data_IF_219805089641
#
_entry.id   IF_219805089641
#
_cell.length_a   1.000
_cell.length_b   1.000
_cell.length_c   1.000
_cell.angle_alpha   90.00
_cell.angle_beta   90.00
_cell.angle_gamma   90.00
#
_symmetry.space_group_name_H-M   'P 1'
#
loop_
_entity.id
_entity.type
_entity.pdbx_description
1 polymer ?
#
# COMPACT_ATOMS: atom_id res chain seq x y z
N UNK A 1 -32.40 -26.45 31.19
CA UNK A 1 -32.15 -25.13 31.47
C UNK A 1 -30.27 -24.97 30.76
N UNK A 2 -30.31 -24.51 29.44
CA UNK A 2 -28.67 -24.73 28.95
C UNK A 2 -28.37 -23.21 29.14
N UNK A 3 -27.04 -22.97 29.83
CA UNK A 3 -26.79 -21.78 30.04
C UNK A 3 -26.08 -21.57 29.14
N UNK A 4 -25.87 -19.97 28.52
CA UNK A 4 -24.97 -19.72 27.22
C UNK A 4 -23.83 -19.52 27.62
N UNK A 5 -22.60 -20.05 26.59
CA UNK A 5 -21.33 -20.31 26.96
C UNK A 5 -21.33 -18.71 26.63
N UNK A 6 -19.65 -18.58 27.41
CA UNK A 6 -19.68 -16.76 27.23
C UNK A 6 -18.65 -17.07 25.87
N UNK A 7 -19.15 -15.75 25.05
CA UNK A 7 -18.49 -15.31 23.69
C UNK A 7 -16.87 -15.22 24.06
N UNK A 8 -16.32 -15.68 23.17
CA UNK A 8 -14.73 -15.12 23.32
C UNK A 8 -14.62 -13.44 22.87
N UNK A 9 -14.29 -13.02 23.96
CA UNK A 9 -14.23 -11.04 23.77
C UNK A 9 -12.83 -11.72 23.29
N UNK A 10 -12.68 -11.09 22.00
CA UNK A 10 -11.28 -10.64 21.49
C UNK A 10 -10.56 -9.40 22.34
N UNK A 11 -9.77 -9.56 23.09
CA UNK A 11 -9.02 -9.11 23.70
C UNK A 11 -8.81 -7.18 22.68
N UNK A 12 -9.56 -6.31 22.34
CA UNK A 12 -9.13 -5.17 21.45
C UNK A 12 -7.81 -4.69 22.37
N UNK A 13 -7.17 -4.67 21.39
CA UNK A 13 -5.42 -3.96 21.87
C UNK A 13 -5.95 -2.41 21.67
N UNK A 14 -6.29 -1.64 22.45
CA UNK A 14 -5.99 -0.27 22.80
C UNK A 14 -4.82 0.69 22.74
N UNK A 15 -4.79 1.86 22.02
CA UNK A 15 -4.01 3.06 21.84
C UNK A 15 -4.09 4.35 22.36
N UNK A 16 -2.76 4.77 23.10
CA UNK A 16 -3.22 6.02 22.76
C UNK A 16 -2.26 7.04 22.24
N UNK A 17 -2.72 8.25 21.39
CA UNK A 17 -2.12 8.88 20.58
C UNK A 17 -1.77 9.72 20.59
N UNK A 18 -0.81 11.02 20.23
CA UNK A 18 -0.18 11.99 20.83
C UNK A 18 -0.04 12.56 19.60
N UNK A 19 -0.45 13.68 18.95
CA UNK A 19 0.66 14.57 18.05
C UNK A 19 -0.57 15.41 17.25
N UNK A 20 -0.13 16.09 15.95
CA UNK A 20 -0.32 17.05 15.25
C UNK A 20 -1.49 15.90 13.83
N UNK A 21 -3.03 16.14 13.68
CA UNK A 21 -2.90 15.86 12.92
C UNK A 21 -2.98 16.71 11.12
N UNK A 22 -2.18 15.88 10.19
CA UNK A 22 -1.30 16.31 9.50
C UNK A 22 -2.27 16.10 8.10
N UNK A 23 -3.18 15.10 8.06
CA UNK A 23 -4.04 14.86 6.86
C UNK A 23 -5.65 14.46 6.97
N UNK A 24 -6.38 14.87 6.97
CA UNK A 24 -7.71 14.70 7.01
C UNK A 24 -8.41 14.09 5.48
N UNK A 25 -8.91 12.79 5.30
CA UNK A 25 -9.30 12.76 3.89
C UNK A 25 -10.62 13.12 3.72
N UNK A 26 -10.96 13.04 2.60
CA UNK A 26 -12.79 12.81 1.93
C UNK A 26 -12.88 11.44 2.66
N UNK A 27 -14.16 11.81 2.94
CA UNK A 27 -15.28 10.72 3.30
C UNK A 27 -15.29 9.44 1.88
N UNK A 28 -15.27 8.65 2.07
CA UNK A 28 -15.15 6.82 0.88
C UNK A 28 -16.50 6.16 1.78
N UNK A 29 -16.94 5.28 0.82
CA UNK A 29 -17.89 3.73 0.70
C UNK A 29 -17.09 2.56 0.38
N UNK A 30 -17.10 2.01 2.08
CA UNK A 30 -16.42 0.26 1.42
C UNK A 30 -17.89 -0.42 1.57
N UNK A 31 -18.16 -1.68 0.75
CA UNK A 31 -18.66 -2.41 1.05
C UNK A 31 -18.06 -3.55 2.20
N UNK A 32 -18.89 -3.85 3.31
CA UNK A 32 -18.28 -4.93 4.20
C UNK A 32 -18.49 -5.96 3.24
N UNK A 33 -16.97 -7.19 3.64
CA UNK A 33 -17.39 -8.16 3.08
C UNK A 33 -18.44 -9.21 3.83
N UNK A 34 -19.46 -9.03 4.66
CA UNK A 34 -20.45 -9.64 5.52
C UNK A 34 -21.48 -10.36 4.38
N UNK A 35 -22.45 -11.08 5.07
CA UNK A 35 -23.92 -11.22 4.48
C UNK A 35 -24.19 -10.05 3.99
N UNK A 36 -24.78 -9.18 4.80
CA UNK A 36 -25.41 -8.14 4.58
C UNK A 36 -25.25 -7.05 3.97
N UNK A 37 -23.73 -6.93 3.47
CA UNK A 37 -23.28 -5.74 2.43
C UNK A 37 -23.60 -4.29 2.80
N UNK A 38 -23.55 -4.40 4.00
CA UNK A 38 -23.99 -2.61 4.35
C UNK A 38 -22.53 -1.86 3.69
N UNK A 39 -22.78 -0.64 3.58
CA UNK A 39 -22.34 -0.01 3.15
C UNK A 39 -21.57 0.93 4.68
N UNK A 40 -20.48 0.94 4.65
CA UNK A 40 -19.59 1.76 5.46
C UNK A 40 -19.81 2.93 5.12
N UNK A 41 -19.22 4.04 5.78
CA UNK A 41 -18.54 5.33 5.50
C UNK A 41 -17.83 5.51 6.35
N UNK A 42 -16.43 6.29 5.79
CA UNK A 42 -15.35 6.15 6.68
C UNK A 42 -14.46 6.99 6.01
N UNK A 43 -13.24 8.07 6.82
CA UNK A 43 -12.30 8.55 6.37
C UNK A 43 -10.89 8.56 7.05
N UNK A 44 -9.90 8.44 6.22
CA UNK A 44 -8.26 8.50 6.70
C UNK A 44 -8.00 9.70 7.43
N UNK A 45 -7.17 9.61 8.29
CA UNK A 45 -6.71 10.42 8.92
C UNK A 45 -5.03 10.22 9.09
N UNK A 46 -4.33 11.26 9.53
CA UNK A 46 -2.64 10.85 9.52
C UNK A 46 -2.14 12.04 10.43
N UNK A 47 -1.63 11.34 11.91
CA UNK A 47 -1.12 12.07 12.35
C UNK A 47 -0.09 12.36 12.93
N UNK A 48 0.95 13.36 13.27
CA UNK A 48 2.08 13.11 13.45
C UNK A 48 2.53 12.94 14.76
N UNK A 49 2.85 11.94 15.04
CA UNK A 49 3.87 12.06 16.51
C UNK A 49 5.33 12.58 16.74
N UNK A 50 5.78 12.25 17.81
CA UNK A 50 7.03 12.72 18.11
C UNK A 50 8.10 12.30 16.89
N UNK A 51 7.72 10.72 16.82
CA UNK A 51 8.97 10.13 16.10
C UNK A 51 8.94 9.57 14.52
N UNK A 52 7.51 9.86 14.25
CA UNK A 52 6.86 9.29 12.98
C UNK A 52 4.98 9.68 13.01
N UNK A 53 4.71 9.68 11.47
CA UNK A 53 3.73 9.66 11.47
C UNK A 53 2.69 8.48 11.69
N UNK A 54 1.24 8.47 11.97
CA UNK A 54 0.81 7.28 12.42
C UNK A 54 -0.42 7.79 11.43
N UNK A 55 -1.20 6.51 10.45
CA UNK A 55 -2.47 6.70 9.62
C UNK A 55 -3.18 5.87 10.65
N UNK A 56 -4.47 6.23 10.83
CA UNK A 56 -5.89 6.75 11.39
C UNK A 56 -7.02 6.55 10.40
N UNK A 57 -8.40 5.53 10.49
CA UNK A 57 -9.22 5.34 9.73
C UNK A 57 -10.13 5.30 10.75
N UNK A 58 -11.29 6.52 10.37
CA UNK A 58 -12.31 6.76 11.25
C UNK A 58 -13.52 6.59 10.77
N UNK A 59 -14.78 5.72 11.17
CA UNK A 59 -15.80 5.56 10.42
C UNK A 59 -16.96 6.34 11.13
N UNK A 60 -16.91 7.38 12.22
CA UNK A 60 -17.85 8.14 12.52
C UNK A 60 -17.58 9.21 12.14
N UNK A 61 -18.39 10.03 10.82
CA UNK A 61 -18.31 10.79 10.48
C UNK A 61 -18.31 12.58 10.86
N UNK A 62 -18.94 12.37 12.10
CA UNK A 62 -19.40 13.76 12.87
C UNK A 62 -18.09 13.84 13.36
N UNK A 63 -17.14 13.14 13.71
CA UNK A 63 -15.56 13.29 13.97
C UNK A 63 -14.72 14.16 13.36
N UNK A 64 -14.84 14.41 11.72
CA UNK A 64 -14.26 15.23 11.22
C UNK A 64 -13.65 16.70 10.93
N UNK A 65 -15.34 17.20 11.13
CA UNK A 65 -15.03 18.52 11.23
C UNK A 65 -14.23 18.70 12.64
N UNK A 66 -14.22 18.47 13.43
CA UNK A 66 -13.10 17.94 14.79
C UNK A 66 -11.68 18.15 14.44
N UNK A 67 -11.29 17.07 13.36
CA UNK A 67 -10.04 16.20 12.90
C UNK A 67 -9.70 17.44 12.53
N UNK A 68 -10.48 18.16 11.22
CA UNK A 68 -10.24 19.16 9.91
C UNK A 68 -9.94 20.43 10.66
N UNK A 69 -10.46 20.62 12.05
CA UNK A 69 -9.75 22.09 12.73
C UNK A 69 -8.68 21.95 13.56
N UNK A 70 -8.22 20.31 14.16
CA UNK A 70 -6.85 20.41 14.58
C UNK A 70 -5.53 20.32 13.36
N UNK A 71 -6.25 19.64 11.77
CA UNK A 71 -4.97 20.27 10.68
C UNK A 71 -5.37 21.50 10.70
N UNK A 72 -6.16 22.12 10.40
CA UNK A 72 -5.66 23.63 9.73
C UNK A 72 -5.26 24.87 10.63
N UNK A 73 -5.70 24.41 12.16
CA UNK A 73 -5.33 24.94 13.29
C UNK A 73 -3.76 25.13 13.51
N UNK A 74 -3.26 23.51 13.19
CA UNK A 74 -2.00 23.32 13.40
C UNK A 74 -1.72 22.74 15.09
N UNK A 75 -3.26 22.42 15.64
CA UNK A 75 -3.51 22.35 16.91
C UNK A 75 -2.98 20.91 17.71
N UNK A 76 -2.32 20.57 18.36
CA UNK A 76 -1.53 19.11 19.18
C UNK A 76 -3.04 18.62 19.09
N UNK A 77 -2.97 17.46 18.90
CA UNK A 77 -4.75 16.41 19.69
C UNK A 77 -4.15 15.34 20.38
N UNK A 78 -5.13 14.91 20.92
CA UNK A 78 -4.92 13.43 22.11
C UNK A 78 -5.79 12.49 21.39
N UNK A 79 -5.99 11.28 20.70
CA UNK A 79 -6.54 10.26 20.56
C UNK A 79 -6.55 8.91 21.83
N UNK A 80 -7.70 9.33 22.71
CA UNK A 80 -7.83 7.90 23.68
C UNK A 80 -8.26 7.12 23.47
N UNK A 81 -7.64 5.66 23.77
CA UNK A 81 -8.95 4.53 23.66
C UNK A 81 -9.23 4.58 22.19
N UNK A 82 -7.82 4.87 21.08
CA UNK A 82 -8.30 4.12 19.59
C UNK A 82 -7.73 2.67 19.57
N UNK A 83 -8.40 1.83 18.40
CA UNK A 83 -7.93 0.63 18.82
C UNK A 83 -6.82 0.32 17.54
N UNK A 84 -5.78 0.11 18.14
CA UNK A 84 -4.86 -0.57 17.15
C UNK A 84 -5.36 -1.95 16.29
N UNK A 85 -5.24 -1.75 14.96
CA UNK A 85 -5.26 -2.41 13.89
C UNK A 85 -3.63 -2.93 13.11
N UNK A 86 -3.53 -4.32 12.34
CA UNK A 86 -2.20 -4.43 11.82
C UNK A 86 -1.53 -3.58 11.28
N UNK A 87 -1.90 -2.52 10.95
CA UNK A 87 -1.66 -1.66 9.80
C UNK A 87 -1.76 0.19 10.02
N UNK A 88 -3.21 -0.04 11.16
CA UNK A 88 -4.00 1.05 11.17
C UNK A 88 -3.76 1.62 12.76
N UNK A 89 -4.04 2.62 13.01
CA UNK A 89 -5.05 2.82 13.79
C UNK A 89 -6.97 3.19 13.96
N UNK A 90 -7.62 2.81 14.75
CA UNK A 90 -9.09 2.54 14.43
C UNK A 90 -9.57 3.64 15.27
N UNK A 91 -10.67 4.80 14.67
CA UNK A 91 -10.68 5.61 15.82
C UNK A 91 -12.30 5.34 15.53
N UNK A 92 -12.68 5.11 16.68
CA UNK A 92 -14.34 4.70 16.69
C UNK A 92 -15.26 5.84 17.83
N UNK A 93 -16.09 5.37 18.00
CA UNK A 93 -17.33 6.18 18.72
C UNK A 93 -16.68 6.18 20.39
N UNK A 94 -16.21 5.05 21.28
CA UNK A 94 -15.26 5.00 22.18
C UNK A 94 -14.49 6.01 22.48
N UNK A 95 -13.63 6.31 21.09
CA UNK A 95 -12.08 7.04 21.16
C UNK A 95 -12.51 8.54 21.81
N UNK A 96 -11.61 9.22 22.43
CA UNK A 96 -11.78 10.67 23.04
C UNK A 96 -10.81 11.73 22.10
N UNK A 97 -10.96 12.16 21.32
CA UNK A 97 -10.15 13.90 20.89
C UNK A 97 -10.57 14.57 21.40
N UNK A 98 -9.14 15.25 22.35
CA UNK A 98 -9.05 16.44 22.86
C UNK A 98 -8.01 17.38 22.51
N UNK A 99 -7.82 17.97 22.36
CA UNK A 99 -6.71 19.00 22.65
C UNK A 99 -5.60 18.86 23.72
N UNK A 100 -4.43 18.65 23.40
CA UNK A 100 -3.89 18.25 24.55
C UNK A 100 -2.16 19.06 23.94
N UNK A 101 -1.52 19.80 24.58
CA UNK A 101 -0.47 20.40 24.16
C UNK A 101 0.89 19.27 24.60
N UNK A 102 1.66 18.96 23.28
CA UNK A 102 2.92 17.81 23.25
C UNK A 102 4.11 18.61 23.31
N UNK A 103 4.90 17.83 23.96
CA UNK A 103 6.03 18.32 24.00
C UNK A 103 7.28 18.51 22.59
N UNK A 104 6.72 18.17 21.77
CA UNK A 104 7.60 18.30 20.18
C UNK A 104 6.86 19.22 19.39
N UNK A 105 7.63 19.97 18.76
CA UNK A 105 7.16 20.73 17.00
C UNK A 105 6.42 19.84 16.41
N UNK A 106 5.35 20.27 15.57
CA UNK A 106 4.70 20.09 14.17
C UNK A 106 6.12 19.42 13.40
N UNK A 107 6.19 18.65 13.25
CA UNK A 107 7.51 18.21 11.54
C UNK A 107 6.77 17.55 10.78
N UNK A 108 7.12 17.77 9.79
CA UNK A 108 6.87 17.15 8.34
C UNK A 108 7.66 15.75 8.62
N UNK A 109 7.83 14.77 8.92
CA UNK A 109 8.55 13.54 8.64
C UNK A 109 8.48 12.95 7.05
N UNK A 110 10.03 13.27 6.99
CA UNK A 110 10.35 12.95 5.20
C UNK A 110 9.78 10.88 5.49
N UNK A 111 8.86 10.69 4.80
CA UNK A 111 8.68 9.37 4.76
C UNK A 111 9.56 7.94 4.19
N UNK A 112 10.38 7.48 5.02
CA UNK A 112 10.88 6.50 4.90
C UNK A 112 10.85 5.96 3.17
N UNK A 113 11.93 5.62 2.78
CA UNK A 113 12.00 4.90 1.82
C UNK A 113 11.95 3.48 1.78
N UNK A 114 10.68 2.65 1.64
CA UNK A 114 10.90 0.90 1.36
C UNK A 114 11.65 0.65 0.33
N UNK A 115 12.50 -0.37 0.14
CA UNK A 115 12.73 -1.31 -0.70
C UNK A 115 11.65 -2.31 -1.33
N UNK A 116 11.35 -2.17 -2.55
CA UNK A 116 11.05 -3.71 -3.23
C UNK A 116 11.17 -5.03 -3.00
N UNK A 117 11.84 -5.00 -2.68
CA UNK A 117 12.25 -6.65 -2.07
C UNK A 117 11.93 -6.63 -0.49
N UNK A 118 11.96 -5.48 0.56
CA UNK A 118 11.34 -5.57 1.66
C UNK A 118 9.77 -5.48 0.93
N UNK A 119 9.19 -5.28 0.05
CA UNK A 119 7.61 -5.07 0.00
C UNK A 119 7.78 -6.59 -0.44
N UNK A 120 8.67 -7.28 -0.93
CA UNK A 120 8.31 -8.71 -1.41
C UNK A 120 7.82 -9.79 -0.10
N UNK A 121 9.36 -9.54 0.69
CA UNK A 121 9.37 -10.16 1.70
C UNK A 121 8.32 -9.94 3.31
N UNK A 122 8.56 -8.88 3.42
CA UNK A 122 8.30 -8.44 5.01
C UNK A 122 6.95 -7.54 5.03
N UNK A 123 6.38 -6.83 3.59
CA UNK A 123 5.27 -6.01 4.31
C UNK A 123 4.52 -6.48 4.02
N UNK A 124 3.33 -6.96 4.93
CA UNK A 124 1.90 -7.35 4.61
C UNK A 124 1.10 -6.62 3.72
N UNK A 125 0.16 -7.22 2.92
CA UNK A 125 -1.18 -6.91 2.41
C UNK A 125 -1.59 -6.05 2.88
N UNK A 126 -2.33 -4.64 1.68
CA UNK A 126 -2.91 -3.30 2.71
C UNK A 126 -2.12 -2.48 3.49
N UNK A 127 -0.59 -2.94 3.90
CA UNK A 127 0.49 -1.95 4.26
C UNK A 127 0.28 -0.75 2.87
N UNK A 128 0.77 0.65 3.62
CA UNK A 128 1.12 1.51 2.63
C UNK A 128 2.56 1.75 3.37
N UNK A 129 3.53 1.98 1.79
CA UNK A 129 4.70 2.44 1.77
C UNK A 129 5.18 3.42 1.16
N UNK A 130 6.60 4.10 1.36
CA UNK A 130 6.79 4.83 0.07
C UNK A 130 7.97 4.23 -0.65
N UNK A 131 7.99 4.55 -1.72
CA UNK A 131 8.92 3.62 -2.94
C UNK A 131 9.89 4.47 -3.63
N UNK A 132 11.29 4.37 -3.87
CA UNK A 132 11.59 5.16 -4.75
C UNK A 132 12.23 4.35 -5.68
N UNK A 133 11.56 4.42 -7.50
CA UNK A 133 12.10 3.73 -8.41
C UNK A 133 11.81 4.54 -9.44
N UNK A 134 12.23 3.54 -10.90
CA UNK A 134 12.30 4.16 -12.12
C UNK A 134 11.49 3.08 -12.33
N UNK A 135 10.31 4.39 -13.93
CA UNK A 135 9.04 3.48 -14.28
C UNK A 135 8.78 3.15 -15.86
N UNK A 136 8.66 2.42 -15.76
CA UNK A 136 9.11 1.26 -17.18
C UNK A 136 7.65 0.32 -17.57
N UNK A 137 7.68 0.02 -19.20
CA UNK A 137 6.68 -0.76 -19.68
C UNK A 137 4.76 -0.40 -19.35
N UNK A 138 5.10 1.24 -19.59
CA UNK A 138 4.17 2.35 -18.86
C UNK A 138 2.92 1.84 -20.27
N UNK A 139 1.78 1.48 -19.43
CA UNK A 139 0.66 1.16 -20.21
C UNK A 139 -0.58 1.96 -19.82
N UNK A 140 -1.62 3.00 -20.84
CA UNK A 140 -3.10 3.30 -20.50
C UNK A 140 -3.65 2.00 -20.85
N UNK A 141 -4.36 1.70 -19.60
CA UNK A 141 -5.27 0.83 -19.72
C UNK A 141 -7.04 1.40 -19.36
N UNK A 142 -7.87 0.95 -20.19
CA UNK A 142 -9.42 1.65 -19.75
C UNK A 142 -9.79 0.35 -19.20
N UNK A 143 -10.50 0.47 -17.76
CA UNK A 143 -11.64 -0.33 -17.06
C UNK A 143 -12.88 -0.52 -18.02
N UNK A 144 -13.05 -1.53 -17.92
CA UNK A 144 -14.39 -1.58 -18.97
C UNK A 144 -16.02 -0.67 -19.25
N UNK A 145 -16.50 -1.55 -20.12
CA UNK A 145 -17.11 -0.74 -20.58
C UNK A 145 -18.76 0.40 -19.73
N UNK A 146 -18.31 0.03 -17.97
CA UNK A 146 -19.63 0.61 -17.32
C UNK A 146 -19.25 1.78 -16.21
N UNK A 147 -17.90 2.12 -16.10
CA UNK A 147 -17.20 3.10 -15.39
C UNK A 147 -15.79 3.55 -16.09
N UNK A 148 -16.37 5.01 -16.76
CA UNK A 148 -14.52 5.74 -17.23
C UNK A 148 -13.64 5.87 -16.77
N UNK A 149 -13.52 4.95 -16.06
CA UNK A 149 -12.37 5.31 -14.50
C UNK A 149 -11.07 4.62 -15.51
N UNK A 150 -9.85 6.09 -15.89
CA UNK A 150 -8.69 5.84 -16.91
C UNK A 150 -7.35 5.41 -15.78
N UNK A 151 -7.07 3.96 -16.01
CA UNK A 151 -5.99 3.90 -15.24
C UNK A 151 -4.58 3.57 -16.04
N UNK A 152 -3.48 3.90 -15.18
CA UNK A 152 -2.35 3.49 -16.17
C UNK A 152 -1.66 2.29 -14.96
N UNK A 153 -0.85 1.48 -16.17
CA UNK A 153 -0.42 0.75 -15.21
C UNK A 153 1.13 0.75 -15.53
N UNK A 154 2.16 0.43 -14.67
CA UNK A 154 3.83 0.43 -15.36
C UNK A 154 4.04 -0.65 -14.30
N UNK A 155 5.97 -0.98 -14.32
CA UNK A 155 7.28 -1.69 -13.85
C UNK A 155 7.06 -0.36 -13.28
N UNK A 156 7.84 -0.68 -12.35
CA UNK A 156 8.63 -0.22 -11.17
C UNK A 156 9.84 -1.32 -10.74
N UNK A 157 11.14 -0.79 -10.76
CA UNK A 157 12.61 -1.28 -10.55
C UNK A 157 13.31 -0.17 -9.45
N UNK A 158 13.39 -0.85 -8.39
CA UNK A 158 14.30 0.26 -7.24
C UNK A 158 15.36 -0.35 -7.35
N UNK A 159 16.83 0.54 -6.08
CA UNK A 159 17.98 -0.07 -5.94
C UNK A 159 18.38 -1.25 -5.94
N UNK A 160 17.14 -2.38 -5.34
CA UNK A 160 17.07 -3.41 -5.02
C UNK A 160 17.41 -4.66 -6.51
N UNK A 161 17.07 -4.19 -7.22
CA UNK A 161 16.75 -4.72 -8.62
C UNK A 161 16.05 -5.70 -9.09
N UNK A 162 14.69 -5.07 -7.64
CA UNK A 162 13.45 -6.26 -8.02
C UNK A 162 12.30 -5.20 -9.00
N UNK A 163 11.79 -5.86 -9.68
CA UNK A 163 10.66 -4.67 -10.49
C UNK A 163 9.41 -5.64 -9.63
N UNK A 164 8.39 -4.34 -9.93
CA UNK A 164 7.15 -4.60 -9.41
C UNK A 164 5.84 -4.07 -9.99
N UNK A 165 4.80 -4.50 -10.43
CA UNK A 165 3.98 -3.64 -11.09
C UNK A 165 3.46 -3.00 -10.10
N UNK A 166 3.04 -1.77 -10.71
CA UNK A 166 2.68 -0.23 -9.89
C UNK A 166 1.12 -0.21 -10.74
N UNK A 167 0.24 0.22 -10.21
CA UNK A 167 -1.00 0.96 -11.11
C UNK A 167 -1.64 2.19 -10.28
N UNK A 168 -1.64 3.16 -11.09
CA UNK A 168 -2.00 4.54 -10.74
C UNK A 168 -3.73 4.85 -11.75
N UNK A 169 -4.56 4.84 -10.22
CA UNK A 169 -6.19 5.03 -10.46
C UNK A 169 -6.31 6.41 -10.58
N UNK A 170 -5.52 6.91 -9.98
CA UNK A 170 -6.03 8.55 -9.75
C UNK A 170 -4.97 9.70 -10.39
N UNK A 171 -3.54 9.52 -10.30
CA UNK A 171 -2.48 10.33 -10.80
C UNK A 171 -2.13 9.73 -11.61
N UNK A 172 -2.65 9.44 -13.24
CA UNK A 172 -2.66 8.66 -14.60
C UNK A 172 -1.60 9.18 -15.10
N UNK A 173 -1.66 10.52 -14.84
CA UNK A 173 -0.99 11.58 -15.89
C UNK A 173 0.45 12.52 -15.41
N UNK A 174 0.52 12.18 -13.87
CA UNK A 174 1.80 12.22 -13.45
C UNK A 174 3.12 11.67 -13.61
N UNK A 175 3.29 10.74 -14.29
CA UNK A 175 4.23 9.72 -14.96
C UNK A 175 4.47 9.75 -15.87
N UNK A 176 5.66 9.43 -16.79
CA UNK A 176 6.18 9.17 -17.69
C UNK A 176 7.40 8.12 -17.66
N UNK A 177 7.75 7.15 -18.44
CA UNK A 177 8.60 5.56 -18.77
C UNK A 177 9.93 6.38 -18.90
N UNK A 178 10.66 5.26 -17.80
CA UNK A 178 12.28 5.77 -17.69
C UNK A 178 12.45 6.82 -16.84
N UNK A 179 11.53 7.80 -16.28
CA UNK A 179 12.11 8.86 -15.43
C UNK A 179 11.66 7.97 -13.67
N UNK A 180 12.94 8.54 -12.84
CA UNK A 180 12.83 8.18 -11.15
C UNK A 180 11.56 9.35 -10.45
N UNK A 181 10.94 7.86 -9.96
CA UNK A 181 9.94 8.84 -8.66
C UNK A 181 10.01 8.64 -7.20
N UNK A 182 9.38 9.19 -6.34
CA UNK A 182 9.65 8.85 -4.91
C UNK A 182 7.79 8.95 -4.75
N UNK A 183 7.28 7.59 -4.56
CA UNK A 183 6.12 7.48 -4.49
C UNK A 183 5.52 7.07 -3.15
N UNK A 184 4.94 8.02 -2.30
CA UNK A 184 4.80 8.11 -1.15
C UNK A 184 2.93 7.52 -1.00
N UNK A 185 3.30 7.20 0.26
CA UNK A 185 1.59 6.24 0.64
C UNK A 185 0.77 5.54 -0.77
N UNK A 186 1.77 4.43 -0.85
CA UNK A 186 1.39 3.54 -1.72
C UNK A 186 0.94 2.68 -1.31
N UNK A 187 -0.17 1.37 -1.59
CA UNK A 187 -0.70 0.42 -0.81
C UNK A 187 -0.34 -0.85 -2.24
N UNK A 188 0.28 -1.77 -0.40
CA UNK A 188 0.53 -2.80 -1.08
C UNK A 188 -0.55 -3.46 -1.31
N UNK A 189 -0.86 -4.63 -2.70
CA UNK A 189 -2.03 -5.52 -2.56
C UNK A 189 -1.84 -6.56 -3.14
N UNK A 190 -2.69 -7.12 -3.20
CA UNK A 190 -2.43 -8.74 -4.19
C UNK A 190 -2.96 -8.80 -5.51
N UNK A 191 -2.59 -8.98 -6.38
CA UNK A 191 -3.37 -9.38 -7.67
C UNK A 191 -2.12 -10.88 -8.04
N UNK A 192 -3.02 -11.79 -8.69
CA UNK A 192 -2.64 -12.73 -9.39
C UNK A 192 -1.75 -13.43 -8.56
N UNK A 193 -2.04 -13.56 -7.01
CA UNK A 193 -0.97 -14.13 -5.79
C UNK A 193 0.35 -13.10 -5.29
N UNK A 194 0.68 -12.29 -6.35
CA UNK A 194 1.46 -11.45 -5.77
C UNK A 194 1.51 -10.34 -5.47
N UNK A 195 2.48 -9.82 -4.67
CA UNK A 195 2.45 -8.25 -4.58
C UNK A 195 2.78 -7.19 -5.09
N UNK A 196 1.78 -6.76 -5.52
CA UNK A 196 1.76 -5.26 -6.32
C UNK A 196 1.28 -4.25 -5.80
N UNK A 197 2.10 -2.90 -6.22
CA UNK A 197 1.68 -1.24 -5.87
C UNK A 197 0.26 -1.09 -6.63
N UNK A 198 -0.01 -0.04 -5.34
CA UNK A 198 -1.08 0.54 -5.92
C UNK A 198 -1.18 2.24 -5.27
N UNK A 199 -1.72 3.17 -6.37
CA UNK A 199 -1.54 4.18 -6.58
C UNK A 199 -2.29 5.24 -6.52
N UNK A 200 -3.20 5.81 -5.25
CA UNK A 200 -4.55 6.40 -5.10
C UNK A 200 -4.08 7.75 -4.99
N UNK A 201 -5.41 8.77 -4.81
CA UNK A 201 -5.54 9.85 -4.88
C UNK A 201 -4.65 10.81 -3.60
N UNK A 202 -4.60 9.52 -2.37
CA UNK A 202 -3.90 9.91 -1.22
C UNK A 202 -2.44 9.65 -1.53
N UNK A 203 -1.68 9.37 -2.22
CA UNK A 203 -0.41 9.32 -2.64
C UNK A 203 0.19 10.62 -3.09
N UNK A 204 1.32 10.61 -2.88
CA UNK A 204 2.16 11.70 -3.81
C UNK A 204 3.22 11.19 -4.41
N UNK A 205 3.24 11.58 -5.33
CA UNK A 205 4.49 11.51 -7.03
C UNK A 205 5.54 12.62 -6.93
N UNK A 206 6.72 12.68 -7.16
CA UNK A 206 7.74 13.48 -6.80
C UNK A 206 8.38 13.03 -8.17
N UNK A 207 8.85 13.08 -9.02
CA UNK A 207 9.86 13.09 -10.12
C UNK A 207 11.58 13.75 -8.95
N UNK A 208 12.04 12.62 -9.65
CA UNK A 208 13.33 12.95 -8.71
C UNK A 208 14.80 13.01 -9.75
N UNK A 209 15.09 14.39 -10.00
CA UNK A 209 16.05 14.64 -11.26
C UNK A 209 17.04 14.37 -11.00
N UNK A 210 18.04 14.11 -9.88
CA UNK A 210 18.82 13.98 -9.23
C UNK A 210 19.25 12.55 -9.09
N UNK A 211 19.58 12.02 -10.45
CA UNK A 211 19.85 10.25 -10.67
C UNK A 211 20.33 9.90 -9.29
N UNK A 212 19.57 9.21 -8.54
CA UNK A 212 20.53 7.96 -7.68
C UNK A 212 20.50 6.33 -8.57
N UNK A 213 21.91 6.33 -9.20
CA UNK A 213 21.52 4.79 -9.84
C UNK A 213 20.90 3.80 -9.78
N UNK A 214 19.59 3.70 -10.68
CA UNK A 214 18.50 2.69 -10.76
C UNK A 214 18.85 1.86 -11.92
N UNK A 215 19.28 0.74 -11.71
CA UNK A 215 19.05 -0.23 -12.41
C UNK A 215 18.15 0.10 -14.06
N UNK A 216 18.75 -0.50 -15.03
CA UNK A 216 17.85 -0.22 -16.31
C UNK A 216 17.53 -1.49 -16.22
N UNK A 217 15.96 -2.37 -16.83
CA UNK A 217 15.78 -3.69 -17.32
C UNK A 217 16.83 -3.95 -17.73
N UNK A 218 16.54 -5.06 -17.52
CA UNK A 218 17.89 -6.02 -18.87
C UNK A 218 17.16 -6.21 -20.02
N UNK A 219 17.78 -5.03 -20.62
CA UNK A 219 16.90 -5.50 -22.30
C UNK A 219 16.90 -6.91 -23.01
N UNK A 220 16.40 -7.60 -22.96
CA UNK A 220 15.55 -9.10 -23.48
C UNK A 220 15.98 -8.39 -25.01
N UNK A 221 17.01 -8.12 -25.70
CA UNK A 221 17.03 -8.34 -27.05
C UNK A 221 16.43 -9.59 -27.41
N UNK A 222 15.43 -9.70 -28.27
CA UNK A 222 15.01 -10.96 -28.88
C UNK A 222 15.73 -11.00 -30.16
N UNK A 223 16.89 -11.17 -30.20
CA UNK A 223 17.84 -11.57 -30.98
C UNK A 223 17.07 -12.89 -32.37
N UNK A 224 16.63 -12.65 -33.00
CA UNK A 224 16.14 -13.92 -33.82
C UNK A 224 16.70 -14.18 -34.84
N UNK A 225 17.80 -15.14 -33.47
CA UNK A 225 18.29 -16.56 -33.86
C UNK A 225 17.52 -17.65 -34.31
N UNK A 226 17.43 -17.70 -35.66
CA UNK A 226 17.43 -18.82 -36.53
C UNK A 226 18.04 -20.02 -35.59
N UNK A 227 17.16 -20.76 -35.02
CA UNK A 227 17.61 -21.95 -34.37
C UNK A 227 17.61 -22.97 -35.65
N UNK A 228 19.03 -23.13 -36.32
CA UNK A 228 18.99 -24.61 -37.35
C UNK A 228 19.91 -24.87 -36.28
N UNK A 229 19.17 -25.50 -35.08
CA UNK A 229 19.16 -26.59 -34.53
C UNK A 229 18.71 -28.03 -34.45
N UNK A 230 19.28 -29.10 -34.81
CA UNK A 230 19.17 -30.23 -35.24
C UNK A 230 18.44 -30.63 -33.94
N UNK A 231 17.20 -31.24 -33.63
CA UNK A 231 16.71 -32.19 -32.92
C UNK A 231 16.93 -33.55 -33.04
N UNK A 232 17.53 -33.53 -31.93
CA UNK A 232 18.11 -35.00 -31.30
C UNK A 232 17.04 -35.44 -30.67
N UNK A 233 16.06 -36.33 -31.24
CA UNK A 233 15.11 -37.15 -30.80
C UNK A 233 15.73 -38.16 -30.12
N UNK A 234 15.75 -38.02 -28.37
CA UNK A 234 15.90 -39.10 -28.04
C UNK A 234 15.15 -40.16 -27.71
N UNK A 235 15.20 -41.17 -28.15
CA UNK A 235 14.66 -42.03 -28.27
C UNK A 235 13.18 -42.81 -26.58
N UNK A 236 12.32 -42.95 -26.73
CA UNK A 236 11.60 -43.31 -25.54
C UNK A 236 11.94 -44.50 -24.98
N UNK A 237 12.52 -45.37 -25.54
CA UNK A 237 13.07 -46.85 -25.24
C UNK A 237 14.09 -47.40 -24.01
N UNK A 238 14.60 -46.49 -23.36
CA UNK A 238 16.19 -46.80 -22.92
C UNK A 238 16.38 -46.46 -21.76
N UNK A 239 14.89 -47.19 -21.03
CA UNK A 239 14.33 -46.71 -18.87
C UNK A 239 14.38 -48.83 -19.20
N UNK A 240 15.21 -49.31 -18.70
CA UNK A 240 14.78 -50.49 -18.65
C UNK A 240 16.24 -51.22 -18.07
N UNK A 241 16.48 -50.92 -16.66
CA UNK A 241 17.59 -51.47 -15.88
C UNK A 241 17.24 -51.32 -14.35
N UNK A 242 16.48 -52.61 -13.90
CA UNK A 242 16.55 -53.20 -12.66
C UNK A 242 17.29 -52.50 -11.78
N UNK A 243 16.10 -52.43 -10.49
CA UNK A 243 16.65 -52.70 -8.71
C UNK A 243 16.99 -53.98 -8.83
N UNK A 244 18.62 -54.32 -7.88
CA UNK A 244 18.09 -55.38 -7.24
C UNK A 244 18.71 -55.00 -5.90
N UNK A 245 17.62 -55.01 -4.97
CA UNK A 245 18.46 -54.93 -3.71
C UNK A 245 19.78 -55.97 -3.04
N UNK A 246 20.70 -55.65 -2.34
CA UNK A 246 21.08 -56.12 -0.98
C UNK A 246 21.30 -55.06 0.41
#
# INVERSE_FOLDING_TARGET
MASPSPSKKTKKDLVNLEGYVNFVGSPRKAKQKAADKKEIEFFEVSVNCENNTVRAVCYDLDRRPLLEKFNKESNSCCLLNAEKSDNDVIILDDTIIKQKKVAFDNKTFEPQITSLMSVLQEIPIWARVSVLGRIYDLQDTSSSSKQKTKLREAKIIDQSNVSRQITFFDHFDEVDEGKVYKITNVMVAKYDKKKVLKVSENSSIQEIHDKPEIPKPATTTRSSEKCSGIVCMVDPKSLNTRFFMR
#
